data_IF_725201955673
#
_entry.id   IF_725201955673
#
_cell.length_a   1.000
_cell.length_b   1.000
_cell.length_c   1.000
_cell.angle_alpha   90.00
_cell.angle_beta   90.00
_cell.angle_gamma   90.00
#
_symmetry.space_group_name_H-M   'P 1'
#
loop_
_entity.id
_entity.type
_entity.pdbx_description
1 polymer ?
#
# COMPACT_ATOMS: atom_id res chain seq x y z
N UNK A 1 -10.02 -8.11 14.89
CA UNK A 1 -9.53 -7.33 13.59
C UNK A 1 -8.55 -6.59 13.20
N UNK A 2 -7.56 -6.66 12.02
CA UNK A 2 -6.77 -6.02 11.82
C UNK A 2 -7.52 -5.26 10.92
N UNK A 3 -6.96 -3.70 10.67
CA UNK A 3 -7.32 -2.60 9.61
C UNK A 3 -5.76 -2.43 8.70
N UNK A 4 -5.73 -2.03 7.44
CA UNK A 4 -4.79 -1.70 6.72
C UNK A 4 -4.66 -0.41 5.85
N UNK A 5 -4.02 0.00 5.49
CA UNK A 5 -4.24 1.42 4.88
C UNK A 5 -2.95 1.02 3.77
N UNK A 6 -3.40 1.77 2.65
CA UNK A 6 -2.13 2.06 1.69
C UNK A 6 -2.34 3.31 1.56
N UNK A 7 -1.25 3.75 1.88
CA UNK A 7 -0.67 5.76 0.91
C UNK A 7 -0.59 5.72 -0.42
N UNK A 8 -1.34 6.85 -1.00
CA UNK A 8 -0.89 7.29 -1.99
C UNK A 8 -1.84 6.10 -3.56
N UNK A 9 -2.46 5.22 -3.26
CA UNK A 9 -3.46 4.48 -3.83
C UNK A 9 -4.75 3.82 -3.65
N UNK A 10 -5.61 4.12 -4.38
CA UNK A 10 -6.79 3.41 -3.92
C UNK A 10 -6.52 2.09 -4.65
N UNK A 11 -7.75 1.00 -4.19
CA UNK A 11 -7.59 -0.66 -4.65
C UNK A 11 -8.96 -1.42 -4.23
N UNK A 12 -9.04 -2.33 -5.32
CA UNK A 12 -10.62 -2.94 -5.23
C UNK A 12 -10.09 -4.01 -4.05
N UNK A 13 -10.96 -4.30 -3.18
CA UNK A 13 -11.29 -5.38 -2.37
C UNK A 13 -11.70 -6.44 -3.05
N UNK A 14 -10.81 -7.48 -3.90
CA UNK A 14 -11.94 -8.64 -5.23
C UNK A 14 -12.11 -9.79 -3.82
N UNK A 15 -11.60 -10.28 -3.13
CA UNK A 15 -12.25 -10.89 -2.02
C UNK A 15 -11.48 -11.30 -0.76
N UNK A 16 -12.53 -12.05 0.43
CA UNK A 16 -11.95 -12.22 1.75
C UNK A 16 -12.73 -14.05 1.80
N UNK A 17 -12.39 -14.39 3.19
CA UNK A 17 -12.57 -15.72 3.68
C UNK A 17 -11.97 -16.42 4.63
N UNK A 18 -12.55 -17.14 5.18
CA UNK A 18 -12.16 -17.75 6.48
C UNK A 18 -11.17 -18.69 6.55
N UNK A 19 -10.12 -19.10 7.58
CA UNK A 19 -9.00 -20.08 7.06
C UNK A 19 -7.95 -19.74 6.46
N UNK A 20 -7.06 -20.49 6.29
CA UNK A 20 -5.91 -20.01 4.97
C UNK A 20 -6.26 -19.33 3.45
N UNK A 21 -5.61 -18.62 2.56
CA UNK A 21 -5.78 -18.22 1.75
C UNK A 21 -5.06 -19.65 1.03
N UNK A 22 -5.76 -20.20 0.28
CA UNK A 22 -4.99 -20.71 -1.48
C UNK A 22 -5.60 -20.44 -2.69
N UNK A 23 -4.70 -21.28 -3.72
CA UNK A 23 -5.38 -20.75 -5.35
C UNK A 23 -6.40 -20.56 -5.61
N UNK A 24 -7.25 -22.01 -4.95
CA UNK A 24 -9.00 -22.09 -5.39
C UNK A 24 -9.79 -21.12 -4.82
N UNK A 25 -8.93 -20.48 -3.82
CA UNK A 25 -9.52 -19.27 -3.43
C UNK A 25 -10.01 -17.89 -4.39
N UNK A 26 -9.06 -18.34 -5.94
CA UNK A 26 -9.48 -16.86 -6.77
C UNK A 26 -10.60 -17.42 -7.25
N UNK A 27 -11.68 -18.21 -7.53
CA UNK A 27 -12.28 -18.37 -7.73
C UNK A 27 -13.85 -17.71 -7.28
N UNK A 28 -13.56 -17.36 -5.87
CA UNK A 28 -14.36 -16.38 -5.42
C UNK A 28 -13.93 -14.72 -5.55
N UNK A 29 -13.46 -14.71 -6.60
CA UNK A 29 -12.92 -13.26 -6.37
C UNK A 29 -13.83 -12.52 -7.40
N UNK A 30 -14.20 -11.40 -6.70
CA UNK A 30 -15.32 -10.06 -7.56
C UNK A 30 -14.29 -9.40 -8.52
N UNK A 31 -14.21 -9.63 -9.59
CA UNK A 31 -13.77 -9.07 -10.69
C UNK A 31 -15.02 -7.80 -11.43
N UNK A 32 -15.98 -7.86 -11.04
CA UNK A 32 -17.05 -7.46 -11.80
C UNK A 32 -17.23 -5.66 -11.14
N UNK A 33 -17.81 -6.05 -10.04
CA UNK A 33 -18.33 -4.25 -9.56
C UNK A 33 -17.93 -4.20 -8.18
N UNK A 34 -16.60 -4.38 -7.84
CA UNK A 34 -15.83 -4.09 -7.11
C UNK A 34 -16.09 -2.71 -6.47
N UNK A 35 -16.01 -2.00 -5.43
CA UNK A 35 -15.70 -0.96 -4.97
C UNK A 35 -14.60 -0.61 -4.72
N UNK A 36 -13.58 0.68 -5.05
CA UNK A 36 -12.44 1.04 -4.52
C UNK A 36 -12.29 1.20 -2.77
N UNK A 37 -11.30 1.24 -2.41
CA UNK A 37 -11.13 1.72 -1.25
C UNK A 37 -9.58 1.66 -1.04
N UNK A 38 -9.06 2.79 -0.22
CA UNK A 38 -7.85 2.74 0.21
C UNK A 38 -7.26 2.15 1.89
N UNK A 39 -8.42 1.69 2.93
CA UNK A 39 -8.31 1.12 4.04
C UNK A 39 -9.06 -0.24 3.80
N UNK A 40 -8.45 -1.42 4.16
CA UNK A 40 -9.79 -2.67 4.04
C UNK A 40 -9.27 -3.32 5.83
N UNK A 41 -10.15 -4.23 5.90
CA UNK A 41 -10.05 -5.33 6.98
C UNK A 41 -9.88 -6.43 6.84
N UNK A 42 -9.23 -7.50 7.89
CA UNK A 42 -8.76 -8.32 7.52
C UNK A 42 -9.26 -9.22 9.08
N UNK A 43 -10.56 -9.80 8.61
CA UNK A 43 -11.04 -10.60 10.38
C UNK A 43 -10.26 -11.75 11.07
N UNK A 44 -10.74 -12.07 12.26
CA UNK A 44 -9.77 -13.25 12.72
C UNK A 44 -9.55 -14.37 12.00
N UNK A 45 -8.27 -15.16 11.47
CA UNK A 45 -8.39 -16.29 11.14
C UNK A 45 -8.45 -16.34 9.52
N UNK A 46 -8.50 -15.12 8.52
CA UNK A 46 -9.13 -15.13 7.76
C UNK A 46 -8.22 -14.28 7.11
N UNK A 47 -8.29 -14.34 5.33
CA UNK A 47 -7.71 -13.43 5.04
C UNK A 47 -8.62 -12.13 3.73
N UNK A 48 -7.71 -11.38 3.32
CA UNK A 48 -8.33 -10.39 2.08
C UNK A 48 -7.45 -10.08 1.35
N UNK A 49 -7.85 -10.53 0.02
CA UNK A 49 -7.40 -10.07 -1.44
C UNK A 49 -7.93 -8.93 -1.88
N UNK A 50 -6.88 -8.11 -2.51
CA UNK A 50 -7.10 -6.35 -3.06
C UNK A 50 -6.06 -6.78 -4.17
N UNK A 51 -6.37 -6.22 -5.27
CA UNK A 51 -6.19 -5.40 -6.31
C UNK A 51 -5.88 -3.90 -6.99
N UNK A 52 -4.40 -3.43 -6.69
CA UNK A 52 -3.96 -2.41 -7.02
C UNK A 52 -3.49 -2.08 -8.28
N UNK A 53 -3.73 -0.79 -9.39
CA UNK A 53 -2.40 -0.65 -9.99
C UNK A 53 -1.40 0.23 -9.46
N UNK A 54 -0.34 -0.28 -10.00
CA UNK A 54 1.13 0.34 -9.57
C UNK A 54 1.49 1.24 -10.38
N UNK A 55 0.76 2.47 -10.79
CA UNK A 55 0.55 3.65 -11.60
C UNK A 55 1.31 4.48 -10.82
N UNK A 56 0.96 5.05 -9.72
CA UNK A 56 1.73 6.60 -9.08
C UNK A 56 3.16 6.32 -8.84
N UNK A 57 4.37 6.47 -9.49
CA UNK A 57 5.48 6.44 -9.20
C UNK A 57 5.84 7.08 -7.35
N UNK A 58 6.57 6.39 -6.68
CA UNK A 58 7.04 7.19 -5.37
C UNK A 58 7.45 6.03 -4.51
N UNK A 59 7.34 6.48 -3.04
CA UNK A 59 7.60 5.19 -1.92
C UNK A 59 6.37 5.69 -1.13
N UNK A 60 5.78 4.30 -0.87
CA UNK A 60 4.45 4.31 -0.09
C UNK A 60 4.07 3.34 0.73
N UNK A 61 3.26 3.93 1.83
CA UNK A 61 3.43 2.95 3.02
C UNK A 61 2.37 1.95 3.03
N UNK A 62 2.37 0.93 3.60
CA UNK A 62 1.62 -0.01 3.54
C UNK A 62 1.49 -0.51 5.27
N UNK A 63 0.48 0.00 5.93
CA UNK A 63 0.50 -0.44 7.81
C UNK A 63 -0.81 -0.45 7.98
N UNK A 64 -0.60 -1.26 8.96
CA UNK A 64 -2.12 -1.17 10.32
C UNK A 64 -2.75 -0.22 10.23
N UNK A 65 -3.83 0.76 10.29
CA UNK A 65 -4.46 1.41 10.79
C UNK A 65 -4.22 1.43 12.62
N UNK A 66 -4.32 0.72 13.10
CA UNK A 66 -4.17 0.57 14.33
C UNK A 66 -2.93 0.98 14.85
N UNK A 67 -2.67 2.08 15.52
CA UNK A 67 -1.46 2.88 16.08
C UNK A 67 -0.26 2.18 16.72
N UNK A 68 -1.08 0.87 17.52
CA UNK A 68 0.22 0.44 18.39
C UNK A 68 0.85 -0.63 17.71
N UNK A 69 0.25 -0.99 16.97
CA UNK A 69 0.88 -2.30 15.98
C UNK A 69 1.32 -1.54 15.09
N UNK A 70 1.28 -0.55 14.19
CA UNK A 70 1.85 0.32 13.34
C UNK A 70 3.56 0.68 14.15
N UNK A 71 3.08 1.36 15.32
CA UNK A 71 4.18 2.23 16.00
C UNK A 71 5.32 0.67 16.52
N UNK A 72 4.55 -0.44 16.62
CA UNK A 72 5.37 -1.87 16.72
C UNK A 72 6.23 -2.34 15.88
N UNK A 73 6.19 -1.57 14.38
CA UNK A 73 6.40 -2.26 13.57
C UNK A 73 5.70 -2.93 12.46
N UNK A 74 4.17 -2.79 12.21
CA UNK A 74 3.02 -3.56 11.58
C UNK A 74 2.97 -2.72 10.07
N UNK A 75 4.08 -2.13 9.44
CA UNK A 75 4.14 -1.89 8.58
C UNK A 75 5.47 -1.92 7.38
N UNK A 76 5.21 -1.58 5.86
CA UNK A 76 6.10 -1.68 5.19
C UNK A 76 6.13 -0.64 4.25
N UNK A 77 7.37 -0.34 3.42
CA UNK A 77 7.47 0.65 2.40
C UNK A 77 7.79 0.24 1.35
N UNK A 78 6.91 0.54 0.37
CA UNK A 78 6.63 -0.14 -1.65
C UNK A 78 7.47 1.16 -2.19
N UNK A 79 8.46 0.56 -3.18
CA UNK A 79 8.45 1.85 -3.53
C UNK A 79 8.33 1.49 -5.28
N UNK A 80 7.52 2.22 -5.82
CA UNK A 80 7.13 1.98 -7.09
C UNK A 80 7.79 3.19 -8.23
N UNK A 81 8.48 2.13 -8.97
CA UNK A 81 10.11 2.88 -9.50
C UNK A 81 9.99 2.75 -11.20
N UNK A 82 10.04 3.90 -11.70
CA UNK A 82 10.23 3.86 -13.55
C UNK A 82 11.20 4.47 -13.71
N UNK A 83 12.70 3.77 -14.76
CA UNK A 83 13.30 4.46 -15.85
C UNK A 83 13.11 6.15 -15.93
N UNK A 84 11.94 5.90 -16.87
CA UNK A 84 12.07 7.44 -17.39
C UNK A 84 11.20 8.38 -16.15
N UNK A 85 12.33 9.05 -15.65
CA UNK A 85 12.06 10.31 -14.47
C UNK A 85 11.27 11.18 -15.60
N UNK A 86 10.20 11.77 -15.27
CA UNK A 86 9.19 13.14 -15.71
C UNK A 86 8.37 13.65 -14.18
N UNK A 87 8.00 14.73 -14.64
CA UNK A 87 7.59 15.27 -13.40
C UNK A 87 5.83 14.94 -13.58
N UNK A 88 5.46 14.34 -14.57
CA UNK A 88 4.14 13.17 -14.80
C UNK A 88 4.01 12.11 -14.02
N UNK A 89 5.25 11.47 -13.61
CA UNK A 89 5.71 10.33 -12.86
C UNK A 89 5.87 10.77 -11.18
N UNK A 90 6.21 11.51 -10.98
CA UNK A 90 7.40 11.50 -9.80
C UNK A 90 7.69 12.92 -9.73
N UNK A 91 7.39 13.38 -8.63
CA UNK A 91 7.66 14.70 -8.17
C UNK A 91 9.26 14.71 -8.14
N UNK A 92 10.34 16.38 -8.22
CA UNK A 92 11.39 16.53 -7.99
C UNK A 92 11.13 16.81 -5.81
N UNK A 93 12.00 16.32 -5.38
CA UNK A 93 12.19 16.89 -3.86
C UNK A 93 12.09 18.23 -3.52
N UNK A 94 11.18 18.37 -2.66
CA UNK A 94 11.17 19.74 -2.22
C UNK A 94 12.68 20.08 -1.52
N UNK A 95 12.95 21.71 -1.97
CA UNK A 95 13.98 22.25 -1.58
C UNK A 95 13.79 22.44 -0.32
N UNK A 96 12.56 22.75 0.50
CA UNK A 96 12.40 22.96 1.74
C UNK A 96 12.33 21.13 2.79
N UNK A 97 12.74 20.50 2.01
CA UNK A 97 12.58 18.85 2.64
C UNK A 97 13.56 18.38 3.81
N UNK A 98 13.41 18.47 5.01
CA UNK A 98 14.14 17.89 6.04
C UNK A 98 15.20 16.55 5.96
N UNK A 99 15.91 17.08 6.16
CA UNK A 99 17.67 16.21 5.52
C UNK A 99 17.81 15.41 6.72
N UNK A 100 17.81 14.40 6.26
CA UNK A 100 18.58 13.72 8.16
C UNK A 100 19.30 12.11 8.09
N UNK A 101 19.60 11.34 8.41
CA UNK A 101 21.21 10.25 8.08
C UNK A 101 21.60 10.49 7.12
N UNK A 102 22.06 9.55 6.18
CA UNK A 102 22.61 9.81 4.85
C UNK A 102 22.36 10.87 3.94
N UNK A 103 21.68 11.08 4.15
CA UNK A 103 21.67 12.61 3.01
C UNK A 103 21.63 14.51 3.36
N UNK A 104 21.69 14.23 5.11
CA UNK A 104 22.48 15.43 5.38
C UNK A 104 23.58 16.32 4.58
N UNK A 105 23.29 16.75 4.29
CA UNK A 105 24.54 17.91 3.50
C UNK A 105 23.82 17.69 1.92
N UNK A 106 23.00 16.80 1.01
CA UNK A 106 22.62 16.93 -0.14
C UNK A 106 21.52 17.29 -0.33
N UNK A 107 22.04 18.79 -0.98
CA UNK A 107 20.57 19.42 -1.31
C UNK A 107 20.56 18.85 -2.95
N UNK A 108 19.23 18.74 -3.22
CA UNK A 108 19.15 18.98 -4.69
C UNK A 108 19.50 19.93 -5.39
#
# INVERSE_FOLDING_TARGET
MQSWHLDGYDFWVIGYGFGQWTDASRKSYNLVDVLTRHTTQVYPNSWTSILVSLDNQGMWNLRSSIWERQYLGQQFYLRVWNAQQSLANEYNIPNNVLLCGKTVGHHP
#
